data_IF_353337121763
#
_entry.id   IF_353337121763
#
_cell.length_a   1.000
_cell.length_b   1.000
_cell.length_c   1.000
_cell.angle_alpha   90.00
_cell.angle_beta   90.00
_cell.angle_gamma   90.00
#
_symmetry.space_group_name_H-M   'P 1'
#
loop_
_entity.id
_entity.type
_entity.pdbx_description
1 polymer ?
#
# COMPACT_ATOMS: atom_id res chain seq x y z
N UNK A 1 3.74 3.66 -8.73
CA UNK A 1 4.49 3.67 -10.51
C UNK A 1 5.86 4.20 -10.09
N UNK A 2 6.50 3.92 -9.39
CA UNK A 2 8.74 4.45 -9.48
C UNK A 2 9.01 4.08 -10.77
N UNK A 3 9.74 4.42 -11.54
CA UNK A 3 10.81 3.55 -12.62
C UNK A 3 12.10 3.41 -11.71
N UNK A 4 12.28 1.79 -11.23
CA UNK A 4 13.27 1.54 -10.95
C UNK A 4 14.49 0.45 -11.91
N UNK A 5 15.69 0.45 -11.55
CA UNK A 5 16.64 -0.51 -12.04
C UNK A 5 16.12 -1.97 -12.82
N UNK A 6 15.41 -2.13 -11.64
CA UNK A 6 14.71 -3.78 -11.79
C UNK A 6 13.57 -3.96 -11.99
N UNK A 7 12.61 -4.21 -12.69
CA UNK A 7 10.95 -4.46 -12.88
C UNK A 7 10.23 -6.29 -12.64
N UNK A 8 9.87 -6.67 -11.63
CA UNK A 8 9.56 -8.30 -11.59
C UNK A 8 10.79 -8.90 -11.95
N UNK A 9 12.08 -8.64 -11.17
CA UNK A 9 12.93 -9.63 -11.26
C UNK A 9 13.88 -9.55 -12.74
N UNK A 10 13.77 -8.99 -13.58
CA UNK A 10 14.59 -8.76 -14.45
C UNK A 10 15.19 -6.97 -14.79
N UNK A 11 16.32 -6.86 -15.07
CA UNK A 11 16.62 -5.85 -15.36
C UNK A 11 15.95 -4.85 -16.49
N UNK A 12 15.70 -3.60 -16.09
CA UNK A 12 14.66 -2.77 -16.29
C UNK A 12 15.15 -1.84 -17.62
N UNK A 13 15.43 -1.72 -18.80
CA UNK A 13 16.04 -1.51 -19.63
C UNK A 13 14.85 -0.63 -20.51
N UNK A 14 13.68 -1.40 -20.08
CA UNK A 14 12.65 -0.24 -20.97
C UNK A 14 12.24 0.64 -20.05
N UNK A 15 12.52 1.06 -18.91
CA UNK A 15 12.29 1.99 -18.50
C UNK A 15 10.74 2.27 -17.88
N UNK A 16 10.28 1.20 -17.46
CA UNK A 16 9.08 0.44 -16.95
C UNK A 16 8.50 1.16 -15.42
N UNK A 17 7.73 1.99 -15.36
CA UNK A 17 7.05 2.39 -14.19
C UNK A 17 6.47 1.05 -13.39
N UNK A 18 6.61 0.73 -12.10
CA UNK A 18 5.99 -0.48 -10.97
C UNK A 18 4.87 -0.08 -10.91
N UNK A 19 3.81 -0.75 -11.11
CA UNK A 19 2.45 -0.12 -10.68
C UNK A 19 1.91 -1.48 -9.81
N UNK A 20 0.96 -1.47 -8.51
CA UNK A 20 0.40 -1.91 -7.86
C UNK A 20 -0.93 -1.46 -7.27
N UNK A 21 -1.70 -1.59 -6.76
CA UNK A 21 -2.67 -1.45 -5.65
C UNK A 21 -1.33 -1.78 -4.46
N UNK A 22 -2.09 -0.41 -3.37
CA UNK A 22 -1.01 0.15 -1.93
C UNK A 22 -2.15 0.36 -0.83
N UNK A 23 -1.50 -0.07 -0.05
CA UNK A 23 -2.42 0.48 1.33
C UNK A 23 -1.36 0.72 2.33
N UNK A 24 -1.52 2.11 2.67
CA UNK A 24 -0.18 2.87 3.24
C UNK A 24 -1.71 2.62 4.89
N UNK A 25 -0.95 1.40 5.74
CA UNK A 25 -1.50 1.33 6.88
C UNK A 25 -1.10 2.71 7.93
N UNK A 26 -0.12 2.99 7.52
CA UNK A 26 0.69 4.06 8.75
C UNK A 26 2.15 4.54 7.63
N UNK A 27 1.36 6.08 7.22
CA UNK A 27 2.73 6.64 6.63
C UNK A 27 2.73 8.01 7.91
N UNK A 28 3.79 7.94 8.97
CA UNK A 28 3.86 9.07 10.03
C UNK A 28 5.13 9.75 10.40
N UNK A 29 5.03 10.35 10.98
CA UNK A 29 6.45 10.66 12.14
C UNK A 29 5.56 11.42 13.69
N UNK A 30 6.47 11.88 14.64
CA UNK A 30 6.05 12.60 15.27
C UNK A 30 4.71 13.36 15.78
N UNK A 31 5.13 13.93 14.45
CA UNK A 31 4.26 15.32 14.41
C UNK A 31 2.39 15.07 13.64
N UNK A 32 2.63 13.89 12.62
CA UNK A 32 1.31 13.80 11.73
C UNK A 32 1.37 12.16 11.10
N UNK A 33 0.38 11.60 11.38
CA UNK A 33 -0.22 10.59 10.36
C UNK A 33 -0.87 10.46 9.10
N UNK A 34 -1.02 9.89 8.29
CA UNK A 34 -1.76 9.46 7.30
C UNK A 34 -2.24 7.61 7.54
N UNK A 35 -3.34 7.43 7.00
CA UNK A 35 -3.97 5.96 6.38
C UNK A 35 -4.58 6.03 5.02
N UNK A 36 -4.18 5.05 4.21
CA UNK A 36 -4.10 5.92 2.74
C UNK A 36 -4.32 4.73 1.92
N UNK A 37 -5.67 4.37 1.15
CA UNK A 37 -5.91 2.98 0.26
C UNK A 37 -5.43 3.93 -1.02
N UNK A 38 -4.69 2.69 -2.18
CA UNK A 38 -3.96 3.52 -3.20
C UNK A 38 -4.80 2.29 -4.34
N UNK A 39 -5.69 1.79 -4.98
CA UNK A 39 -6.72 1.56 -5.92
C UNK A 39 -5.78 1.37 -7.21
N UNK A 40 -5.73 0.43 -7.72
CA UNK A 40 -4.98 0.33 -9.27
C UNK A 40 -5.45 -0.69 -10.06
N UNK A 41 -6.30 -0.07 -11.00
CA UNK A 41 -6.65 -0.99 -12.15
C UNK A 41 -5.50 -2.33 -12.79
N UNK A 42 -4.68 -2.57 -12.07
CA UNK A 42 -3.86 -3.81 -12.44
C UNK A 42 -3.62 -4.21 -11.00
N UNK A 43 -4.14 -5.92 -11.26
CA UNK A 43 -4.73 -7.34 -10.09
C UNK A 43 -2.80 -7.54 -9.46
N UNK A 44 -1.90 -7.13 -9.44
CA UNK A 44 -0.86 -7.30 -9.15
C UNK A 44 0.93 -6.78 -9.31
N UNK A 45 1.63 -6.88 -9.62
CA UNK A 45 2.81 -5.69 -10.43
C UNK A 45 2.68 -6.16 -11.85
N UNK A 46 2.42 -4.84 -12.39
CA UNK A 46 1.92 -4.23 -13.69
C UNK A 46 2.77 -3.21 -13.93
N UNK A 47 3.47 -3.24 -15.19
CA UNK A 47 4.25 -2.36 -15.77
C UNK A 47 3.56 -0.99 -16.41
N UNK A 48 3.98 -0.01 -16.21
CA UNK A 48 3.47 1.15 -17.40
C UNK A 48 4.74 1.99 -17.94
N UNK A 49 3.98 2.79 -19.90
CA UNK A 49 4.88 4.13 -19.47
C UNK A 49 3.73 4.63 -20.39
N UNK A 50 4.60 5.73 -20.13
CA UNK A 50 3.59 7.36 -20.80
C UNK A 50 2.47 7.77 -20.57
N UNK A 51 1.05 7.88 -20.30
CA UNK A 51 0.12 8.37 -19.65
C UNK A 51 -0.65 7.51 -18.76
N UNK A 52 -0.44 5.84 -18.78
CA UNK A 52 -0.30 4.83 -18.01
C UNK A 52 0.40 5.25 -16.36
N UNK A 53 1.41 5.83 -16.51
CA UNK A 53 2.51 5.71 -15.03
C UNK A 53 1.91 7.49 -14.72
N UNK A 54 0.83 7.91 -15.34
CA UNK A 54 0.77 9.11 -14.71
C UNK A 54 -0.19 9.54 -13.88
N UNK A 55 -0.64 10.37 -13.65
CA UNK A 55 -1.45 11.00 -12.30
C UNK A 55 -2.54 10.33 -12.65
N UNK A 56 -3.37 10.14 -13.95
CA UNK A 56 -4.82 9.31 -13.75
C UNK A 56 -4.62 8.36 -14.75
N UNK A 57 -3.53 7.75 -14.33
CA UNK A 57 -3.08 6.48 -15.15
C UNK A 57 -3.67 5.04 -14.75
N UNK A 58 -2.69 4.17 -14.37
CA UNK A 58 -3.07 2.86 -13.74
C UNK A 58 -3.72 2.55 -12.47
N UNK A 59 -2.84 3.50 -11.72
CA UNK A 59 -2.77 4.01 -9.99
C UNK A 59 -3.38 5.51 -9.30
N UNK A 60 -4.66 5.14 -8.91
CA UNK A 60 -4.42 6.64 -7.83
C UNK A 60 -3.21 6.99 -7.14
N UNK A 61 -2.83 8.01 -7.41
CA UNK A 61 -1.18 8.43 -6.57
C UNK A 61 -1.44 9.00 -5.16
N UNK A 62 -2.65 9.78 -5.54
CA UNK A 62 -2.93 10.72 -4.08
C UNK A 62 -3.41 9.95 -3.03
N UNK A 63 -4.46 8.89 -3.43
CA UNK A 63 -5.03 7.92 -2.28
C UNK A 63 -6.04 8.80 -1.99
N UNK A 64 -6.97 7.95 -1.17
CA UNK A 64 -8.08 8.04 -0.04
C UNK A 64 -7.41 8.69 1.37
N UNK A 65 -6.69 9.97 1.53
CA UNK A 65 -6.09 9.77 2.81
C UNK A 65 -6.69 10.00 3.99
N UNK A 66 -6.87 9.80 5.19
CA UNK A 66 -7.15 10.12 6.66
C UNK A 66 -6.18 10.36 7.49
N UNK A 67 -5.87 12.06 7.49
CA UNK A 67 -4.94 12.53 8.16
C UNK A 67 -6.07 13.53 9.69
N UNK A 68 -5.83 13.25 10.56
CA UNK A 68 -6.53 14.12 11.80
C UNK A 68 -6.42 15.55 11.79
N UNK A 69 -4.84 15.59 11.69
CA UNK A 69 -4.88 17.05 11.53
C UNK A 69 -5.62 18.02 10.41
N UNK A 70 -5.28 17.27 9.07
CA UNK A 70 -5.88 17.74 7.93
C UNK A 70 -7.71 17.66 7.98
N UNK A 71 -8.26 16.99 8.71
CA UNK A 71 -9.24 16.86 9.06
C UNK A 71 -9.94 17.60 10.59
N UNK A 72 -9.42 18.59 10.76
CA UNK A 72 -9.39 19.43 11.79
C UNK A 72 -9.38 19.12 13.57
N UNK A 73 -8.40 17.81 13.36
CA UNK A 73 -8.63 17.36 14.72
C UNK A 73 -6.90 17.72 15.10
N UNK A 74 -6.48 18.67 14.99
CA UNK A 74 -4.70 19.32 15.30
C UNK A 74 -4.55 18.84 17.07
N UNK A 75 -5.69 18.68 18.10
CA UNK A 75 -4.96 18.05 19.02
C UNK A 75 -4.72 16.65 19.49
N UNK A 76 -5.07 16.18 18.29
CA UNK A 76 -5.54 14.39 18.07
C UNK A 76 -4.26 13.50 18.26
N UNK A 77 -3.33 13.91 17.75
CA UNK A 77 -1.77 12.77 17.28
C UNK A 77 -0.76 13.58 17.63
N UNK A 78 0.63 13.51 18.21
CA UNK A 78 1.39 14.56 18.46
C UNK A 78 2.26 14.39 19.83
N UNK A 79 3.46 15.06 20.05
CA UNK A 79 3.91 14.61 21.61
C UNK A 79 2.66 15.42 22.41
N UNK A 80 2.53 14.75 23.23
CA UNK A 80 1.83 14.80 24.27
C UNK A 80 0.42 15.12 24.35
N UNK A 81 0.14 14.85 23.14
CA UNK A 81 -1.10 14.92 22.70
C UNK A 81 -2.61 13.97 22.86
N UNK A 82 -3.60 13.89 22.53
CA UNK A 82 -4.74 12.70 22.86
C UNK A 82 -3.56 11.15 22.21
N UNK A 83 -3.31 11.11 21.16
CA UNK A 83 -2.82 10.07 20.92
C UNK A 83 -0.77 10.37 20.91
N UNK A 84 -0.49 10.32 21.74
CA UNK A 84 0.89 10.68 22.34
C UNK A 84 2.40 9.97 22.05
N UNK A 85 3.07 10.72 20.81
CA UNK A 85 3.90 10.39 19.94
C UNK A 85 5.34 10.07 20.96
N UNK A 86 5.66 10.62 21.75
CA UNK A 86 6.37 10.65 22.47
C UNK A 86 6.72 8.63 22.99
N UNK A 87 5.30 8.47 23.20
CA UNK A 87 4.98 6.93 23.87
C UNK A 87 5.24 6.19 22.99
N UNK A 88 5.44 4.63 22.92
CA UNK A 88 4.79 3.70 22.16
C UNK A 88 3.30 3.53 21.91
N UNK A 89 3.22 3.59 20.74
CA UNK A 89 1.65 3.75 19.83
C UNK A 89 1.47 1.97 19.58
N UNK A 90 0.38 1.21 20.10
CA UNK A 90 -0.46 0.31 19.20
C UNK A 90 -1.58 0.71 18.11
N UNK A 91 -1.04 0.27 17.00
CA UNK A 91 -2.02 1.04 16.12
C UNK A 91 -3.16 -0.32 15.19
N UNK A 92 -4.06 -0.21 15.50
CA UNK A 92 -5.23 -1.35 14.83
C UNK A 92 -6.27 -0.86 13.67
N UNK A 93 -5.85 -1.37 12.56
CA UNK A 93 -6.50 -0.76 11.91
C UNK A 93 -7.50 -2.07 10.91
N UNK A 94 -8.86 -2.09 11.12
CA UNK A 94 -9.83 -3.30 11.07
C UNK A 94 -10.41 -2.60 9.14
N UNK A 95 -10.75 -3.72 8.68
CA UNK A 95 -11.49 -4.00 6.94
C UNK A 95 -12.50 -4.32 7.01
N UNK A 96 -13.76 -3.88 7.42
CA UNK A 96 -15.01 -4.06 7.29
C UNK A 96 -15.76 -4.34 6.07
N UNK A 97 -16.20 -5.92 5.64
CA UNK A 97 -16.91 -5.94 4.37
C UNK A 97 -18.35 -6.17 4.75
N UNK A 98 -19.24 -5.66 3.43
CA UNK A 98 -20.36 -5.28 3.33
C UNK A 98 -21.07 -6.48 4.11
N UNK A 99 -21.08 -7.84 4.49
CA UNK A 99 -21.68 -9.09 5.04
C UNK A 99 -21.08 -9.58 6.10
N UNK A 100 -19.73 -8.81 6.37
CA UNK A 100 -18.94 -9.76 7.56
C UNK A 100 -17.99 -10.68 7.34
N UNK A 101 -17.96 -10.93 6.28
CA UNK A 101 -17.42 -12.39 5.79
C UNK A 101 -15.56 -11.86 5.03
N UNK A 102 -14.44 -12.24 4.69
CA UNK A 102 -13.75 -12.59 4.31
C UNK A 102 -13.93 -12.68 2.51
N UNK A 103 -15.03 -13.16 2.03
CA UNK A 103 -15.22 -12.77 0.80
C UNK A 103 -16.48 -11.85 0.82
N UNK A 104 -17.09 -10.85 1.08
CA UNK A 104 -17.67 -9.66 1.08
C UNK A 104 -17.11 -8.10 0.34
N UNK A 105 -17.62 -7.22 -0.27
CA UNK A 105 -16.90 -6.34 -0.46
C UNK A 105 -16.39 -5.00 0.47
N UNK A 106 -15.30 -5.24 0.23
CA UNK A 106 -14.63 -3.71 1.59
C UNK A 106 -15.70 -2.68 0.99
N UNK A 107 -15.98 -2.27 2.41
CA UNK A 107 -16.64 -0.72 2.29
C UNK A 107 -16.25 -0.05 3.48
N UNK A 108 -15.58 -0.17 4.46
CA UNK A 108 -15.42 0.35 5.44
C UNK A 108 -13.81 0.26 6.28
N UNK A 109 -12.87 1.34 6.67
CA UNK A 109 -11.76 0.77 6.70
C UNK A 109 -11.34 1.82 8.52
N UNK A 110 -11.68 1.11 9.42
CA UNK A 110 -11.93 1.77 10.54
C UNK A 110 -10.38 1.60 11.40
N UNK A 111 -9.73 2.86 12.34
CA UNK A 111 -8.82 2.97 12.97
C UNK A 111 -8.72 3.22 14.27
N UNK A 112 -8.00 2.13 14.71
CA UNK A 112 -8.00 2.71 16.43
C UNK A 112 -6.85 2.75 17.39
N UNK A 113 -5.98 3.55 18.18
CA UNK A 113 -5.18 3.82 19.13
C UNK A 113 -5.16 3.11 20.36
N UNK A 114 -3.76 2.13 20.79
CA UNK A 114 -3.86 1.57 22.14
C UNK A 114 -2.18 2.61 22.81
N UNK A 115 -2.69 3.25 23.93
CA UNK A 115 -1.72 3.62 25.03
C UNK A 115 -2.10 3.18 26.58
N UNK A 116 -1.00 2.94 26.82
CA UNK A 116 -1.00 3.07 28.19
C UNK A 116 -2.32 2.01 28.96
N UNK A 117 -2.61 0.99 28.04
CA UNK A 117 -3.58 0.23 28.49
C UNK A 117 -5.00 1.30 28.19
N UNK A 118 -5.06 1.91 27.43
CA UNK A 118 -6.60 2.64 26.89
C UNK A 118 -6.49 2.31 25.06
N UNK A 119 -7.93 2.46 25.21
CA UNK A 119 -8.14 2.12 24.12
C UNK A 119 -8.85 3.51 23.35
N UNK A 120 -8.16 4.15 22.71
CA UNK A 120 -8.26 5.37 22.21
C UNK A 120 -9.33 5.47 20.30
N UNK A 121 -10.31 5.58 20.52
CA UNK A 121 -10.95 5.65 19.39
C UNK A 121 -10.57 6.69 18.00
N UNK A 122 -10.67 6.34 16.57
CA UNK A 122 -10.03 7.29 15.72
C UNK A 122 -10.20 9.05 15.88
N UNK A 123 -9.73 9.77 15.80
CA UNK A 123 -10.08 10.91 15.74
C UNK A 123 -11.91 11.13 14.84
N UNK A 124 -12.18 12.33 14.65
CA UNK A 124 -13.67 12.06 14.80
C UNK A 124 -13.71 14.04 13.68
N UNK A 125 -13.77 14.00 12.86
CA UNK A 125 -13.49 15.07 11.60
C UNK A 125 -13.89 16.02 11.68
N UNK A 126 -13.72 17.11 12.15
CA UNK A 126 -14.33 18.25 12.61
C UNK A 126 -15.15 19.37 11.78
N UNK A 127 -16.13 20.22 12.48
CA UNK A 127 -17.34 20.72 11.06
C UNK A 127 -16.75 21.44 10.08
N UNK A 128 -15.67 22.24 10.04
CA UNK A 128 -15.29 22.83 9.03
C UNK A 128 -13.93 21.75 8.16
N UNK A 129 -14.00 20.78 7.98
CA UNK A 129 -12.77 19.78 7.36
C UNK A 129 -13.60 19.30 6.11
N UNK A 130 -14.88 19.72 5.76
CA UNK A 130 -15.75 19.32 4.73
C UNK A 130 -16.20 17.89 4.53
N UNK A 131 -15.71 17.18 5.83
CA UNK A 131 -16.46 15.89 6.38
C UNK A 131 -16.84 15.60 7.58
N UNK A 132 -17.50 16.69 7.90
CA UNK A 132 -17.73 16.77 9.38
C UNK A 132 -18.39 15.43 10.36
N UNK A 133 -18.02 15.05 11.20
CA UNK A 133 -18.19 13.08 11.82
C UNK A 133 -17.51 12.06 11.24
N UNK A 134 -16.70 12.33 9.98
CA UNK A 134 -16.27 11.35 9.52
C UNK A 134 -14.76 10.75 10.93
N UNK A 135 -14.53 9.47 10.60
CA UNK A 135 -13.86 8.80 11.69
C UNK A 135 -13.16 7.51 11.11
N UNK A 136 -13.65 7.30 9.90
CA UNK A 136 -13.48 6.15 9.26
C UNK A 136 -12.70 6.22 7.36
N UNK A 137 -12.36 5.40 6.56
CA UNK A 137 -12.56 5.67 5.52
C UNK A 137 -13.40 4.69 4.84
N UNK A 138 -14.91 5.76 4.40
CA UNK A 138 -15.47 4.74 3.41
C UNK A 138 -15.70 4.90 2.17
N UNK A 139 -16.79 4.56 1.14
CA UNK A 139 -16.71 4.67 -0.17
C UNK A 139 -16.69 6.02 -0.55
N UNK A 140 -18.19 6.91 0.74
CA UNK A 140 -18.58 8.61 0.43
C UNK A 140 -17.70 9.17 0.59
N UNK A 141 -16.81 8.86 1.43
CA UNK A 141 -15.47 9.59 2.05
C UNK A 141 -14.73 9.91 0.88
N UNK A 142 -14.08 8.60 0.40
CA UNK A 142 -13.46 8.57 -0.51
C UNK A 142 -13.92 9.09 -1.91
N UNK A 143 -14.55 8.76 -2.01
CA UNK A 143 -15.44 10.23 -3.21
C UNK A 143 -15.69 11.28 -3.62
N UNK A 144 -15.40 11.57 -2.30
CA UNK A 144 -15.70 12.91 -1.91
C UNK A 144 -14.16 13.49 -2.02
N UNK A 145 -12.85 12.54 -1.52
CA UNK A 145 -12.13 13.33 -1.17
C UNK A 145 -10.83 13.24 -2.13
N UNK A 146 -11.13 11.69 -3.09
CA UNK A 146 -10.49 11.16 -4.01
C UNK A 146 -11.50 10.89 -4.82
N UNK A 147 -12.12 11.71 -6.57
CA UNK A 147 -12.58 11.38 -6.92
C UNK A 147 -11.81 10.45 -8.30
N UNK A 148 -10.66 10.41 -8.89
CA UNK A 148 -9.65 9.41 -9.08
C UNK A 148 -9.75 8.24 -8.79
N UNK A 149 -9.06 7.83 -7.70
CA UNK A 149 -9.42 6.46 -6.73
C UNK A 149 -10.66 6.04 -7.05
N UNK A 150 -11.83 6.38 -7.06
CA UNK A 150 -13.50 5.74 -6.97
C UNK A 150 -13.50 5.44 -8.91
N UNK A 151 -12.68 6.12 -9.80
CA UNK A 151 -12.47 5.51 -11.27
C UNK A 151 -11.48 4.36 -11.65
N UNK A 152 -11.20 3.81 -10.25
CA UNK A 152 -10.15 2.77 -10.28
C UNK A 152 -10.80 1.43 -9.67
N UNK A 153 -11.97 1.95 -8.96
CA UNK A 153 -13.29 1.13 -8.41
C UNK A 153 -12.92 0.84 -6.36
N UNK A 154 -11.96 2.62 -6.16
CA UNK A 154 -12.35 2.58 -4.68
C UNK A 154 -12.18 1.78 -3.84
N UNK A 155 -12.74 1.50 -2.57
CA UNK A 155 -12.82 0.71 -1.44
C UNK A 155 -13.08 -0.77 -1.99
N UNK A 156 -13.60 -1.17 -2.96
CA UNK A 156 -14.12 -2.45 -3.60
C UNK A 156 -12.61 -2.78 -4.42
N UNK A 157 -11.88 -2.35 -4.91
CA UNK A 157 -10.80 -2.85 -5.70
C UNK A 157 -9.52 -3.36 -4.77
N UNK A 158 -9.56 -2.28 -4.00
CA UNK A 158 -8.47 -2.06 -2.53
C UNK A 158 -8.79 -3.55 -1.93
N UNK A 159 -10.38 -4.16 -1.18
CA UNK A 159 -10.81 -5.03 -1.16
C UNK A 159 -10.41 -6.19 -1.72
N UNK A 160 -10.61 -6.38 -3.38
CA UNK A 160 -10.01 -7.47 -3.93
C UNK A 160 -8.30 -7.85 -3.73
N UNK A 161 -7.40 -6.87 -3.96
CA UNK A 161 -6.24 -6.72 -3.18
C UNK A 161 -5.73 -7.24 -2.27
N UNK A 162 -6.50 -6.77 -1.49
CA UNK A 162 -6.48 -7.44 0.01
C UNK A 162 -6.74 -8.77 0.07
N UNK A 163 -7.89 -9.09 -0.66
CA UNK A 163 -8.20 -10.37 -0.16
C UNK A 163 -7.43 -11.60 -1.26
N UNK A 164 -6.80 -11.01 -2.38
CA UNK A 164 -5.91 -12.00 -3.07
C UNK A 164 -4.04 -12.08 -2.07
N UNK A 165 -3.93 -11.44 -1.40
CA UNK A 165 -2.67 -11.02 -0.56
C UNK A 165 -1.65 -9.96 -1.11
N UNK A 166 -1.16 -9.20 -0.14
CA UNK A 166 -0.69 -8.10 -0.02
C UNK A 166 0.44 -8.55 0.63
N UNK A 167 2.18 -8.26 0.14
CA UNK A 167 3.01 -8.08 1.31
C UNK A 167 3.29 -7.22 1.73
N UNK A 168 3.78 -7.10 3.02
CA UNK A 168 4.03 -6.18 4.31
C UNK A 168 5.15 -5.80 3.83
N UNK A 169 5.20 -4.12 3.39
CA UNK A 169 6.65 -3.18 3.72
C UNK A 169 6.85 -2.32 5.07
N UNK A 170 7.88 -2.59 5.72
CA UNK A 170 8.42 -1.49 6.53
C UNK A 170 9.30 -0.67 6.34
N UNK A 171 9.12 0.48 6.28
CA UNK A 171 10.52 1.63 5.93
C UNK A 171 10.63 3.00 6.61
N UNK A 172 11.75 3.39 6.45
CA UNK A 172 12.18 5.07 7.31
C UNK A 172 12.39 5.20 5.79
N UNK A 173 12.08 7.02 5.38
CA UNK A 173 12.67 7.75 4.37
C UNK A 173 12.25 8.84 4.72
N UNK A 174 12.89 9.87 3.74
CA UNK A 174 12.84 11.07 4.15
C UNK A 174 12.55 11.81 2.62
N UNK A 175 12.26 12.90 1.75
CA UNK A 175 11.38 13.49 0.59
C UNK A 175 12.76 14.63 0.54
N UNK A 176 13.48 14.38 -0.41
CA UNK A 176 14.17 15.67 -0.92
C UNK A 176 13.59 16.82 -1.87
N UNK A 177 12.33 16.11 -2.51
CA UNK A 177 11.26 16.97 -3.70
C UNK A 177 10.37 17.76 -2.68
N UNK A 178 9.90 17.19 -1.87
CA UNK A 178 8.79 17.98 -1.15
C UNK A 178 8.71 17.93 0.50
N UNK A 179 9.59 17.75 1.33
CA UNK A 179 10.33 18.02 2.29
C UNK A 179 8.94 17.02 3.40
N UNK A 180 8.48 15.88 2.63
CA UNK A 180 7.03 15.53 3.84
C UNK A 180 5.79 16.46 3.77
N UNK A 181 6.08 17.91 3.17
CA UNK A 181 4.99 18.52 3.68
C UNK A 181 3.99 18.27 3.07
N UNK A 182 3.43 17.27 2.35
CA UNK A 182 1.63 16.76 2.01
C UNK A 182 1.22 15.85 3.12
N UNK A 183 2.18 15.30 4.44
CA UNK A 183 2.26 14.31 4.96
C UNK A 183 2.10 15.81 6.54
N UNK A 184 3.05 16.59 7.08
CA UNK A 184 2.97 17.22 7.96
C UNK A 184 3.33 18.39 7.97
N UNK A 185 2.89 19.31 7.22
CA UNK A 185 2.78 21.04 6.97
C UNK A 185 2.00 21.45 6.62
N UNK A 186 1.23 22.25 6.83
CA UNK A 186 0.65 23.54 6.26
C UNK A 186 -0.81 22.88 7.20
N UNK A 187 -1.84 22.56 6.23
CA UNK A 187 -3.04 22.03 6.05
C UNK A 187 -2.98 20.61 6.38
N UNK A 188 -1.95 19.54 6.79
CA UNK A 188 -1.66 18.18 7.27
C UNK A 188 -0.88 18.10 8.41
N UNK A 189 -0.04 18.90 8.72
CA UNK A 189 0.74 19.17 10.36
C UNK A 189 1.12 20.23 10.76
N UNK A 190 1.66 20.48 12.11
CA UNK A 190 2.24 21.72 12.37
C UNK A 190 3.81 22.30 11.98
N UNK A 191 4.45 21.10 11.31
CA UNK A 191 5.81 21.44 10.74
C UNK A 191 5.78 22.53 9.89
N UNK A 192 6.75 23.20 9.93
CA UNK A 192 7.06 24.39 8.67
C UNK A 192 7.41 23.80 7.52
N UNK A 193 7.16 24.08 6.51
CA UNK A 193 7.65 24.23 5.32
C UNK A 193 8.98 23.61 4.89
N UNK A 194 9.83 23.95 5.32
CA UNK A 194 11.49 23.63 5.54
C UNK A 194 12.16 22.98 6.53
N UNK A 195 11.51 22.75 7.51
CA UNK A 195 12.06 21.83 8.64
C UNK A 195 12.32 20.28 7.87
N UNK A 196 11.27 19.54 7.13
CA UNK A 196 11.85 18.73 6.45
C UNK A 196 12.40 18.52 5.26
N UNK A 197 13.97 19.30 5.31
CA UNK A 197 14.67 19.14 4.38
C UNK A 197 15.37 18.53 4.98
N UNK A 198 16.07 17.04 3.85
CA UNK A 198 17.22 16.10 4.47
C UNK A 198 18.45 15.96 5.01
N UNK A 199 18.70 17.05 4.61
CA UNK A 199 20.56 17.85 5.06
C UNK A 199 19.93 18.71 6.45
N UNK A 200 19.18 19.40 6.74
CA UNK A 200 18.63 19.14 8.05
C UNK A 200 18.08 18.44 8.97
N UNK A 201 17.33 17.06 8.24
CA UNK A 201 17.14 16.24 9.46
C UNK A 201 18.28 15.68 9.60
N UNK A 202 19.47 15.12 8.82
CA UNK A 202 20.90 14.24 9.01
C UNK A 202 21.92 15.31 9.61
N UNK A 203 21.33 16.57 9.18
CA UNK A 203 22.36 17.39 10.57
C UNK A 203 21.96 17.21 12.22
N UNK A 204 20.64 17.22 12.21
CA UNK A 204 19.91 17.81 13.93
C UNK A 204 19.72 16.48 14.31
N UNK A 205 19.23 15.30 13.68
CA UNK A 205 18.53 14.22 13.97
C UNK A 205 19.31 12.69 13.03
N UNK A 206 20.69 12.75 13.24
CA UNK A 206 21.43 11.88 12.18
C UNK A 206 20.90 10.56 12.68
N UNK A 207 20.45 10.10 13.83
CA UNK A 207 20.29 9.22 14.67
C UNK A 207 18.66 8.40 14.73
N UNK A 208 18.26 9.23 13.77
CA UNK A 208 16.32 9.03 13.80
C UNK A 208 16.05 7.45 13.15
N UNK A 209 15.10 7.10 13.66
CA UNK A 209 14.92 5.58 13.76
C UNK A 209 13.27 5.25 14.13
N UNK A 210 13.11 4.11 13.43
CA UNK A 210 11.73 3.86 13.86
C UNK A 210 11.52 2.47 14.46
N UNK A 211 11.07 2.00 15.42
CA UNK A 211 10.70 1.16 15.62
C UNK A 211 9.51 0.28 15.75
N UNK A 212 9.01 -0.86 14.61
CA UNK A 212 7.61 -1.97 14.59
C UNK A 212 7.69 -3.00 15.38
N UNK A 213 6.88 -3.19 16.00
CA UNK A 213 6.94 -4.38 16.97
C UNK A 213 5.72 -4.92 17.37
N UNK A 214 5.49 -6.23 17.70
CA UNK A 214 4.11 -6.96 18.24
C UNK A 214 3.25 -7.06 16.75
N UNK A 215 3.54 -7.10 15.49
CA UNK A 215 2.63 -7.42 14.51
C UNK A 215 2.10 -8.38 14.34
N UNK A 216 0.80 -8.10 14.30
CA UNK A 216 -0.64 -9.12 14.49
C UNK A 216 -1.08 -9.20 13.20
N UNK A 217 -2.29 -9.76 13.07
CA UNK A 217 -3.19 -9.96 11.81
C UNK A 217 -3.85 -11.30 12.34
N UNK A 218 -5.46 -11.34 11.69
CA UNK A 218 -6.23 -11.64 12.23
C UNK A 218 -7.93 -11.15 12.35
N UNK A 219 -8.56 -12.36 12.84
CA UNK A 219 -10.28 -11.34 12.92
C UNK A 219 -10.35 -10.41 13.73
N UNK A 220 -11.26 -9.27 13.34
CA UNK A 220 -11.74 -8.06 14.14
C UNK A 220 -11.80 -8.18 15.56
N UNK A 221 -11.20 -7.45 16.34
CA UNK A 221 -10.78 -7.62 17.65
C UNK A 221 -10.09 -8.94 18.06
N UNK A 222 -9.86 -9.80 17.35
CA UNK A 222 -8.68 -11.23 17.56
C UNK A 222 -7.46 -10.46 18.50
N UNK A 223 -7.17 -9.10 17.60
CA UNK A 223 -5.46 -8.49 17.56
C UNK A 223 -5.08 -8.23 18.36
N UNK A 224 -5.78 -7.46 19.67
CA UNK A 224 -5.78 -6.71 20.75
C UNK A 224 -6.34 -7.44 22.02
N UNK A 225 -6.34 -6.86 23.48
CA UNK A 225 -6.69 -7.22 24.57
C UNK A 225 -5.99 -5.73 25.48
N UNK A 226 -7.40 -5.31 26.08
CA UNK A 226 -7.27 -4.66 27.56
C UNK A 226 -7.05 -5.76 28.42
N UNK A 227 -5.97 -5.88 29.24
CA UNK A 227 -5.85 -6.59 30.51
C UNK A 227 -7.55 -7.41 30.71
N UNK A 228 -7.69 -8.77 30.26
CA UNK A 228 -7.94 -9.86 31.46
C UNK A 228 -6.79 -10.68 31.85
N UNK A 229 -6.17 -11.03 32.93
CA UNK A 229 -4.87 -12.04 33.13
C UNK A 229 -5.40 -12.97 32.11
N UNK A 230 -4.76 -14.07 31.41
CA UNK A 230 -4.83 -15.21 30.71
C UNK A 230 -5.54 -16.26 31.33
N UNK A 231 -7.07 -15.91 30.73
CA UNK A 231 -8.20 -17.21 31.38
C UNK A 231 -7.35 -18.57 30.73
N UNK A 232 -6.68 -19.27 30.98
CA UNK A 232 -6.54 -20.98 30.71
C UNK A 232 -7.76 -21.48 30.37
N UNK A 233 -7.46 -21.80 29.15
CA UNK A 233 -8.80 -22.34 28.49
C UNK A 233 -9.19 -23.57 29.20
N UNK A 234 -10.14 -23.62 29.79
CA UNK A 234 -10.75 -24.71 30.25
C UNK A 234 -12.01 -24.88 29.35
N UNK A 235 -12.24 -26.43 28.57
CA UNK A 235 -12.84 -27.04 27.33
C UNK A 235 -14.38 -26.90 27.98
N UNK A 236 -15.59 -25.63 27.50
CA UNK A 236 -16.72 -26.35 27.46
C UNK A 236 -17.51 -26.58 26.76
N UNK A 237 -17.59 -27.40 26.22
CA UNK A 237 -18.53 -27.77 25.11
C UNK A 237 -20.16 -27.20 24.84
N UNK A 238 -20.25 -26.59 23.71
CA UNK A 238 -21.52 -26.75 22.77
C UNK A 238 -23.04 -27.01 23.58
N UNK A 239 -23.55 -25.95 23.85
CA UNK A 239 -25.18 -26.46 23.85
C UNK A 239 -25.73 -25.08 23.17
N UNK A 240 -26.44 -26.39 21.78
CA UNK A 240 -27.24 -25.25 21.16
C UNK A 240 -28.56 -24.81 21.69
N UNK A 241 -28.88 -23.56 21.37
CA UNK A 241 -30.53 -22.98 21.60
C UNK A 241 -30.96 -21.67 20.59
N UNK A 242 -31.89 -22.31 20.08
CA UNK A 242 -32.56 -21.43 19.08
C UNK A 242 -32.98 -20.46 19.01
N UNK A 243 -33.41 -19.10 18.58
CA UNK A 243 -34.01 -17.89 19.24
C UNK A 243 -35.67 -18.28 18.56
N UNK A 244 -36.86 -18.25 19.14
CA UNK A 244 -38.16 -17.99 18.92
C UNK A 244 -38.16 -17.00 18.34
N UNK A 245 -39.48 -16.95 17.88
CA UNK A 245 -40.08 -15.37 16.55
C UNK A 245 -40.88 -15.12 18.16
N UNK A 246 -41.21 -13.51 18.22
CA UNK A 246 -42.61 -12.92 18.81
C UNK A 246 -42.88 -12.16 18.16
N UNK A 247 -44.00 -11.56 17.73
CA UNK A 247 -44.41 -10.96 16.79
C UNK A 247 -45.48 -9.67 17.81
N UNK A 248 -45.44 -8.73 17.63
CA UNK A 248 -46.44 -7.63 18.09
C UNK A 248 -46.34 -6.79 16.67
N UNK A 249 -47.71 -6.83 15.94
CA UNK A 249 -48.30 -5.37 15.61
C UNK A 249 -48.79 -4.55 16.40
N UNK A 250 -48.90 -3.19 16.30
CA UNK A 250 -49.87 -3.06 15.56
C UNK A 250 -50.04 -1.20 14.83
N UNK A 251 -50.61 -0.97 13.90
CA UNK A 251 -51.24 0.15 13.50
C UNK A 251 -50.74 1.68 13.28
N UNK A 252 -50.24 2.71 12.20
CA UNK A 252 -50.96 2.64 11.27
C UNK A 252 -50.87 3.89 10.75
N UNK A 253 -50.44 4.44 9.57
CA UNK A 253 -51.20 5.91 9.03
C UNK A 253 -50.47 6.07 7.55
N UNK A 254 -51.43 6.07 6.53
CA UNK A 254 -51.57 6.20 5.59
C UNK A 254 -51.66 7.36 5.09
N UNK A 255 -50.24 8.10 4.20
CA UNK A 255 -49.94 9.21 3.26
C UNK A 255 -49.85 8.98 1.77
N UNK A 256 -50.63 8.74 0.90
CA UNK A 256 -50.48 8.93 -0.31
C UNK A 256 -49.47 9.78 -0.94
N UNK A 257 -48.37 9.64 -1.86
CA UNK A 257 -47.91 10.83 -2.27
C UNK A 257 -47.91 9.45 -3.85
N UNK A 258 -48.55 10.22 -4.76
CA UNK A 258 -48.53 9.87 -6.11
C UNK A 258 -47.29 10.95 -6.80
N UNK A 259 -46.65 10.15 -7.77
CA UNK A 259 -45.57 10.32 -8.25
C UNK A 259 -45.72 9.59 -9.50
N UNK A 260 -45.81 10.44 -10.90
CA UNK A 260 -45.74 10.06 -12.12
C UNK A 260 -44.47 9.44 -12.96
N UNK A 261 -44.53 8.36 -13.33
CA UNK A 261 -43.18 7.88 -13.92
C UNK A 261 -43.35 8.54 -15.22
N UNK A 262 -42.12 9.29 -15.85
CA UNK A 262 -41.48 9.80 -16.89
C UNK A 262 -40.64 8.90 -17.84
N UNK A 263 -40.34 8.07 -18.46
CA UNK A 263 -39.43 7.33 -19.51
C UNK A 263 -38.83 8.45 -20.40
N UNK A 264 -37.75 8.59 -20.02
CA UNK A 264 -37.14 8.74 -21.53
C UNK A 264 -36.84 8.27 -22.76
N UNK A 265 -37.64 8.51 -23.87
CA UNK A 265 -36.94 7.90 -25.17
C UNK A 265 -36.06 8.08 -25.93
N UNK A 266 -35.31 7.17 -26.51
CA UNK A 266 -34.36 6.86 -27.24
C UNK A 266 -34.26 7.49 -28.46
N UNK A 267 -33.65 8.41 -28.67
CA UNK A 267 -33.10 9.44 -29.95
C UNK A 267 -31.77 8.41 -30.84
N UNK A 268 -32.55 8.05 -32.02
CA UNK A 268 -31.86 7.51 -33.26
C UNK A 268 -31.36 8.57 -34.10
N UNK A 269 -30.23 9.02 -34.02
CA UNK A 269 -29.43 9.92 -35.20
C UNK A 269 -28.49 9.17 -36.12
N UNK A 270 -29.51 9.25 -37.25
CA UNK A 270 -28.95 8.33 -38.82
C UNK A 270 -27.96 9.41 -39.41
N UNK A 271 -26.81 9.40 -39.58
CA UNK A 271 -25.97 10.04 -40.81
C UNK A 271 -24.55 9.57 -41.43
N UNK A 272 -24.95 8.84 -43.13
CA UNK A 272 -24.26 9.23 -43.83
C UNK A 272 -22.44 9.04 -43.63
N UNK A 273 -22.28 7.66 -44.21
CA UNK A 273 -20.88 7.24 -44.88
C UNK A 273 -20.15 8.58 -45.90
N UNK A 274 -19.16 8.43 -46.20
CA UNK A 274 -18.47 8.69 -47.54
C UNK A 274 -17.52 7.66 -47.79
N UNK A 275 -17.78 7.10 -48.97
CA UNK A 275 -16.91 6.41 -49.79
C UNK A 275 -16.16 7.07 -50.47
N UNK A 276 -14.63 6.21 -50.63
CA UNK A 276 -13.25 6.49 -51.35
C UNK A 276 -12.61 5.33 -51.57
N UNK A 277 -13.03 4.94 -53.20
CA UNK A 277 -11.99 4.60 -54.19
C UNK A 277 -10.94 3.52 -54.02
N UNK A 278 -10.74 2.46 -54.15
CA UNK A 278 -9.63 1.70 -54.35
C UNK A 278 -8.62 1.88 -55.51
N UNK A 279 -7.07 1.76 -55.40
CA UNK A 279 -6.25 1.10 -56.61
C UNK A 279 -5.17 0.22 -55.01
N UNK A 280 -4.43 -0.31 -56.47
CA UNK A 280 -3.49 -1.14 -55.69
C UNK A 280 -2.24 -1.02 -56.00
N UNK A 281 -1.03 -0.94 -54.91
CA UNK A 281 0.35 -0.89 -55.27
C UNK A 281 1.26 -2.11 -54.91
N UNK A 282 1.59 -2.65 -55.39
CA UNK A 282 3.20 -3.45 -54.89
C UNK A 282 3.46 -4.25 -54.48
N UNK A 283 3.44 -5.27 -54.11
CA UNK A 283 5.03 -6.48 -53.20
C UNK A 283 6.12 -5.91 -53.74
N UNK A 284 6.83 -5.80 -52.68
CA UNK A 284 8.32 -6.11 -52.71
C UNK A 284 8.78 -6.95 -51.73
N UNK A 285 9.87 -8.17 -52.37
CA UNK A 285 10.02 -9.41 -51.80
C UNK A 285 11.44 -8.59 -51.24
N UNK A 286 11.30 -9.57 -49.50
CA UNK A 286 12.87 -9.65 -48.84
C UNK A 286 13.88 -10.36 -49.28
N UNK A 287 15.17 -9.78 -49.30
CA UNK A 287 16.12 -10.39 -49.88
C UNK A 287 16.69 -11.59 -49.02
N UNK A 288 17.26 -13.07 -49.04
CA UNK A 288 18.06 -13.77 -47.76
C UNK A 288 18.88 -13.43 -47.04
N UNK A 289 19.47 -13.51 -45.49
CA UNK A 289 20.73 -13.63 -44.84
C UNK A 289 21.27 -14.08 -45.50
N UNK A 290 22.51 -13.32 -45.30
CA UNK A 290 23.96 -14.11 -45.80
C UNK A 290 24.14 -14.23 -44.48
N UNK A 291 24.64 -16.13 -44.33
CA UNK A 291 25.67 -16.51 -42.99
C UNK A 291 26.88 -16.33 -43.24
N UNK A 292 27.69 -15.46 -42.03
CA UNK A 292 29.42 -15.42 -42.31
C UNK A 292 29.58 -16.60 -40.76
N UNK A 293 29.97 -17.74 -41.37
CA UNK A 293 30.92 -18.48 -40.42
C UNK A 293 32.01 -17.78 -39.92
N UNK A 294 31.92 -18.31 -38.58
CA UNK A 294 33.33 -17.85 -37.35
C UNK A 294 33.77 -18.73 -37.12
N UNK A 295 35.22 -19.25 -37.49
CA UNK A 295 36.24 -20.31 -36.96
C UNK A 295 36.38 -20.38 -35.38
N UNK A 296 36.17 -21.65 -35.36
CA UNK A 296 36.79 -22.17 -33.68
C UNK A 296 38.35 -22.25 -34.21
N UNK A 297 39.12 -21.50 -32.93
CA UNK A 297 40.65 -21.43 -32.63
C UNK A 297 40.55 -21.73 -31.28
N UNK A 298 41.53 -23.36 -31.11
CA UNK A 298 41.39 -24.21 -29.59
C UNK A 298 43.00 -23.53 -29.42
N UNK A 299 43.28 -22.98 -28.05
CA UNK A 299 44.12 -22.56 -27.52
C UNK A 299 44.48 -23.53 -26.18
N UNK A 300 45.41 -24.06 -25.82
CA UNK A 300 46.17 -24.70 -24.85
C UNK A 300 45.84 -24.21 -23.34
N UNK A 301 45.54 -25.25 -22.74
CA UNK A 301 45.63 -24.90 -21.20
C UNK A 301 46.77 -24.96 -20.53
N UNK A 302 47.37 -23.82 -19.99
CA UNK A 302 48.27 -23.53 -18.53
C UNK A 302 47.82 -24.17 -17.32
N UNK A 303 47.98 -25.25 -16.31
CA UNK A 303 47.27 -25.13 -15.26
C UNK A 303 47.61 -24.52 -13.70
N UNK A 304 47.13 -23.94 -13.90
CA UNK A 304 46.74 -22.90 -12.46
C UNK A 304 45.55 -23.45 -11.95
N UNK A 305 45.93 -23.74 -10.31
CA UNK A 305 45.07 -24.24 -9.15
C UNK A 305 43.86 -23.51 -9.45
N UNK A 306 42.31 -23.63 -9.64
CA UNK A 306 41.72 -22.95 -9.15
C UNK A 306 41.39 -22.08 -8.37
N UNK A 307 41.19 -21.25 -8.33
CA UNK A 307 40.83 -19.79 -7.01
C UNK A 307 39.23 -20.38 -6.73
N UNK A 308 39.37 -20.67 -5.41
CA UNK A 308 38.23 -21.08 -4.45
C UNK A 308 37.70 -19.47 -4.95
N UNK A 309 35.54 -19.73 -5.15
CA UNK A 309 35.14 -18.90 -5.66
C UNK A 309 34.90 -17.67 -4.08
N UNK A 310 35.56 -16.39 -3.88
CA UNK A 310 35.22 -15.40 -3.25
C UNK A 310 34.04 -14.67 -3.16
N UNK A 311 33.03 -14.52 -1.95
CA UNK A 311 32.24 -13.50 -1.66
C UNK A 311 32.54 -12.39 -1.74
N UNK A 312 31.83 -11.45 -2.80
CA UNK A 312 31.78 -9.70 -2.57
C UNK A 312 32.06 -9.12 -1.76
N UNK A 313 32.18 -7.50 -1.76
CA UNK A 313 31.68 -6.84 -0.26
C UNK A 313 30.26 -7.13 -0.02
N UNK A 314 29.97 -7.10 1.13
CA UNK A 314 28.33 -7.38 1.50
C UNK A 314 27.50 -8.62 0.79
N UNK A 315 28.68 -10.09 0.38
CA UNK A 315 28.05 -10.93 0.21
C UNK A 315 27.94 -12.12 1.49
N UNK A 316 26.78 -12.45 1.50
CA UNK A 316 27.15 -13.42 2.23
C UNK A 316 28.39 -14.48 2.43
N UNK A 317 28.98 -15.07 3.47
CA UNK A 317 30.58 -15.69 3.47
C UNK A 317 30.03 -16.64 4.34
N UNK A 318 29.20 -16.68 5.25
CA UNK A 318 28.39 -17.85 6.80
C UNK A 318 27.25 -17.93 7.06
N UNK A 319 27.29 -19.04 7.96
CA UNK A 319 25.78 -19.52 8.31
C UNK A 319 26.00 -20.56 8.15
N UNK A 320 24.21 -20.86 9.42
CA UNK A 320 24.16 -22.35 9.56
C UNK A 320 23.10 -22.83 8.03
N UNK A 321 23.30 -23.66 7.56
CA UNK A 321 23.14 -24.21 6.16
C UNK A 321 23.45 -23.20 4.93
N UNK A 322 24.83 -22.75 5.22
CA UNK A 322 25.67 -22.03 3.80
C UNK A 322 25.89 -22.74 2.89
N UNK A 323 26.08 -23.06 1.92
CA UNK A 323 26.85 -23.75 0.87
C UNK A 323 27.78 -23.01 0.43
N UNK A 324 28.12 -21.84 -0.17
CA UNK A 324 28.31 -20.66 -0.79
C UNK A 324 29.81 -20.45 -0.46
N UNK A 325 30.58 -19.38 -0.93
CA UNK A 325 31.89 -18.60 -0.94
C UNK A 325 31.89 -18.52 0.85
N UNK A 326 32.77 -18.90 1.55
CA UNK A 326 32.96 -18.71 2.62
C UNK A 326 34.39 -17.59 3.54
N UNK A 327 35.20 -17.11 2.11
CA UNK A 327 36.05 -16.18 2.11
C UNK A 327 35.88 -14.73 0.80
N UNK A 328 36.05 -14.12 1.98
CA UNK A 328 35.64 -12.72 1.11
C UNK A 328 36.66 -12.05 -0.04
N UNK A 329 36.18 -11.64 -0.80
CA UNK A 329 37.03 -10.73 -1.68
C UNK A 329 38.30 -10.33 -0.91
N UNK A 330 39.02 -9.94 -1.32
CA UNK A 330 39.98 -8.86 -0.67
C UNK A 330 39.80 -7.12 -1.12
N UNK A 331 39.64 -6.57 0.11
CA UNK A 331 40.06 -6.24 1.21
C UNK A 331 39.22 -6.70 2.48
N UNK A 332 38.04 -6.91 2.26
CA UNK A 332 37.26 -7.21 2.97
C UNK A 332 37.35 -8.80 3.96
N UNK A 333 36.58 -8.67 5.23
CA UNK A 333 36.58 -10.04 5.70
C UNK A 333 34.86 -10.61 6.50
N UNK A 334 35.15 -11.88 6.50
CA UNK A 334 34.13 -12.43 6.68
C UNK A 334 33.41 -12.33 8.45
N UNK A 335 32.38 -11.34 8.51
CA UNK A 335 31.92 -10.76 9.74
C UNK A 335 30.90 -11.22 9.92
N UNK A 336 30.38 -12.27 11.24
CA UNK A 336 29.49 -12.98 11.96
C UNK A 336 28.18 -11.96 12.47
N UNK A 337 26.94 -12.33 11.78
CA UNK A 337 25.98 -11.30 12.01
C UNK A 337 25.32 -12.48 12.60
N UNK A 338 24.75 -13.52 12.93
CA UNK A 338 23.52 -14.23 13.46
C UNK A 338 24.65 -15.97 13.45
N UNK A 339 23.43 -16.68 13.89
CA UNK A 339 23.71 -18.01 13.69
C UNK A 339 23.79 -18.46 12.40
N UNK A 340 22.58 -18.34 11.59
CA UNK A 340 22.27 -17.85 9.72
C UNK A 340 23.19 -17.45 8.98
N UNK A 341 23.88 -16.14 9.56
CA UNK A 341 24.47 -15.09 8.55
C UNK A 341 25.51 -14.50 9.17
N UNK A 342 26.80 -14.66 7.97
CA UNK A 342 27.87 -13.80 8.45
C UNK A 342 27.79 -13.30 6.69
N UNK A 343 28.73 -11.94 7.25
CA UNK A 343 29.39 -10.64 5.96
C UNK A 343 30.13 -10.20 5.23
N UNK A 344 30.39 -10.06 4.30
CA UNK A 344 31.78 -9.50 3.86
C UNK A 344 31.71 -8.06 4.26
N UNK A 345 32.85 -7.35 5.31
CA UNK A 345 32.67 -6.12 5.62
C UNK A 345 34.55 -5.60 5.77
#
# INVERSE_FOLDING_TARGET
>A
CPVGDWFNGTVNTGGLGSCCNEMDLWEANGRATALTPHPCSVNSIGGCTGSACGSTGYCDKNGCGFNPYALGQQGYYGPGLTVDTKKKITVTTSFHTSDGTSTGTLTEITRQYIQDGVVIANAVAGSSSGFPGQNSLTDSYCSASDSFGQTLGGLKTMGEALGRGMVLVLSIWNDAGGYMTWLDSGNSGPCSATEGNPSLIIQQNPTTYVVFSNIRYGDIGSTWSIGKPPVSSKSSTSTSVKPTTTSSQILGSTTVVTTTTTKPTTVSTTTSKPTTTTKPTTTTKPAPPTTKSTTTTKSSATTTKPSQPTATHYGQCGGKGYTGPTVCASPWTCKVSNDYYSQCL
#
